data_IF_191898740998
#
_entry.id   IF_191898740998
#
_cell.length_a   1.000
_cell.length_b   1.000
_cell.length_c   1.000
_cell.angle_alpha   90.00
_cell.angle_beta   90.00
_cell.angle_gamma   90.00
#
_symmetry.space_group_name_H-M   'P 1'
#
loop_
_entity.id
_entity.type
_entity.pdbx_description
1 polymer ?
#
# COMPACT_ATOMS: atom_id res chain seq x y z
N UNK A 1 -34.93 -5.18 37.27
CA UNK A 1 -33.97 -5.21 38.43
C UNK A 1 -33.41 -4.25 38.63
N UNK A 2 -33.77 -3.29 39.14
CA UNK A 2 -33.06 -1.86 39.56
C UNK A 2 -32.81 -1.84 41.02
N UNK A 3 -31.53 -1.72 41.46
CA UNK A 3 -30.62 -1.42 42.29
C UNK A 3 -30.38 -0.51 42.75
N UNK A 4 -30.85 0.22 43.35
CA UNK A 4 -30.45 2.03 43.67
C UNK A 4 -29.90 1.38 45.54
N UNK A 5 -28.76 1.86 45.74
CA UNK A 5 -27.73 1.58 46.93
C UNK A 5 -28.02 3.26 47.70
N UNK A 6 -28.54 3.40 49.28
CA UNK A 6 -29.27 4.52 49.61
C UNK A 6 -27.77 5.44 50.49
N UNK A 7 -28.26 6.75 50.34
CA UNK A 7 -27.64 7.27 51.42
C UNK A 7 -27.69 7.04 53.02
N UNK A 8 -26.60 7.15 53.51
CA UNK A 8 -27.19 7.42 55.32
C UNK A 8 -25.92 8.47 55.81
N UNK A 9 -26.85 9.63 56.24
CA UNK A 9 -25.58 10.45 57.12
C UNK A 9 -25.62 10.35 58.48
N UNK A 10 -24.69 10.83 58.95
CA UNK A 10 -24.21 11.07 60.49
C UNK A 10 -23.29 12.01 60.38
N UNK A 11 -24.25 13.25 61.18
CA UNK A 11 -23.56 14.27 61.89
C UNK A 11 -22.72 13.82 63.29
N UNK A 12 -22.07 14.25 63.73
CA UNK A 12 -21.81 14.81 65.43
C UNK A 12 -21.35 16.31 65.40
N UNK A 13 -22.13 16.89 66.44
CA UNK A 13 -21.15 18.38 66.47
C UNK A 13 -20.65 18.39 67.95
N UNK A 14 -19.85 19.65 67.93
CA UNK A 14 -19.06 20.41 69.20
C UNK A 14 -18.01 19.99 69.89
N UNK A 15 -17.36 20.38 70.87
CA UNK A 15 -17.15 21.75 70.88
C UNK A 15 -15.65 22.48 70.78
N UNK A 16 -15.62 24.03 71.04
CA UNK A 16 -14.40 24.77 70.75
C UNK A 16 -13.32 24.96 71.82
N UNK A 17 -12.16 24.63 71.61
CA UNK A 17 -11.85 25.58 72.76
C UNK A 17 -10.56 26.72 72.28
N UNK A 18 -10.49 27.75 72.60
CA UNK A 18 -9.83 28.70 72.80
C UNK A 18 -8.73 28.83 73.27
N UNK A 19 -7.32 28.91 72.42
CA UNK A 19 -6.17 29.38 73.06
C UNK A 19 -5.61 30.55 72.07
N UNK A 20 -5.55 31.53 73.10
CA UNK A 20 -4.68 32.38 72.60
C UNK A 20 -3.27 32.32 72.99
N UNK A 21 -2.64 32.05 71.50
CA UNK A 21 -1.45 32.15 71.14
C UNK A 21 -0.41 32.84 70.32
N UNK A 22 0.26 34.04 71.00
CA UNK A 22 1.37 34.62 70.77
C UNK A 22 1.67 34.86 69.61
N UNK A 23 1.69 36.24 68.83
CA UNK A 23 2.88 36.63 67.85
C UNK A 23 4.08 35.84 67.77
N UNK A 24 4.52 34.67 66.78
CA UNK A 24 6.09 34.89 66.26
C UNK A 24 6.06 35.54 65.06
N UNK A 25 6.98 36.32 65.54
CA UNK A 25 7.14 37.14 63.83
C UNK A 25 8.05 36.79 63.11
N UNK A 26 7.36 35.81 61.70
CA UNK A 26 7.92 35.08 60.62
C UNK A 26 8.98 36.15 59.94
N UNK A 27 10.47 36.13 60.24
CA UNK A 27 11.36 36.71 59.93
C UNK A 27 11.59 36.57 58.08
N UNK A 28 11.20 37.28 57.84
CA UNK A 28 11.71 37.40 55.80
C UNK A 28 11.78 36.09 55.29
N UNK A 29 11.24 35.91 54.26
CA UNK A 29 11.43 35.15 53.06
C UNK A 29 12.61 35.08 52.61
N UNK A 30 13.29 33.65 52.94
CA UNK A 30 14.33 33.04 52.27
C UNK A 30 13.44 32.51 50.68
N UNK A 31 13.09 33.20 50.10
CA UNK A 31 12.91 32.46 48.48
C UNK A 31 13.45 32.69 48.06
N UNK A 32 14.33 31.03 48.41
CA UNK A 32 15.48 30.74 47.38
C UNK A 32 14.92 30.77 46.39
N UNK A 33 14.85 31.98 45.35
CA UNK A 33 14.91 31.80 43.93
C UNK A 33 16.08 30.13 43.65
N UNK A 34 14.84 29.53 42.65
CA UNK A 34 15.34 27.99 42.29
C UNK A 34 15.68 28.91 40.69
N UNK A 35 16.82 29.28 40.61
CA UNK A 35 17.42 29.95 38.85
C UNK A 35 16.85 29.08 38.17
N UNK A 36 15.58 28.59 37.60
CA UNK A 36 15.62 28.02 36.52
C UNK A 36 16.97 28.36 35.61
N UNK A 37 17.93 27.02 35.70
CA UNK A 37 18.75 27.44 34.26
C UNK A 37 17.97 26.98 33.42
N UNK A 38 17.63 27.94 32.56
CA UNK A 38 16.62 27.58 31.17
C UNK A 38 17.67 27.23 30.54
N UNK A 39 17.66 26.25 30.85
CA UNK A 39 18.56 25.21 29.21
C UNK A 39 17.50 24.89 28.03
N UNK A 40 17.21 26.10 27.49
CA UNK A 40 16.45 26.73 26.24
C UNK A 40 17.89 26.33 24.78
N UNK A 41 17.14 25.52 24.37
CA UNK A 41 17.26 24.63 22.87
C UNK A 41 18.11 26.56 22.52
N UNK A 42 19.47 26.65 22.05
CA UNK A 42 19.32 27.40 21.24
C UNK A 42 19.48 27.55 20.04
N UNK A 43 19.85 28.60 19.32
CA UNK A 43 19.30 28.93 17.80
C UNK A 43 20.27 28.25 16.77
N UNK A 44 21.62 27.81 17.27
CA UNK A 44 22.85 27.25 16.43
C UNK A 44 22.32 25.91 17.01
N UNK A 45 21.30 25.23 17.75
CA UNK A 45 21.37 23.91 17.77
C UNK A 45 20.07 23.63 16.92
N UNK A 46 19.70 24.90 16.99
CA UNK A 46 18.08 24.37 15.83
C UNK A 46 18.55 24.54 14.69
N UNK A 47 19.66 25.16 14.23
CA UNK A 47 19.83 25.54 12.79
C UNK A 47 20.73 24.59 12.10
N UNK A 48 21.32 23.94 13.16
CA UNK A 48 22.09 22.84 12.93
C UNK A 48 21.18 21.44 12.37
N UNK A 49 20.37 21.25 13.45
CA UNK A 49 19.73 19.97 13.58
C UNK A 49 18.34 20.26 12.13
N UNK A 50 17.93 21.39 11.92
CA UNK A 50 16.95 21.50 10.78
C UNK A 50 18.27 21.17 9.55
N UNK A 51 19.72 21.99 9.35
CA UNK A 51 20.04 21.50 8.11
C UNK A 51 20.28 20.31 8.04
N UNK A 52 20.67 19.27 8.79
CA UNK A 52 20.65 17.97 9.21
C UNK A 52 19.29 17.10 8.82
N UNK A 53 18.26 17.48 9.02
CA UNK A 53 16.75 16.75 8.44
C UNK A 53 17.08 17.31 7.34
N UNK A 54 16.95 18.67 7.09
CA UNK A 54 16.83 18.68 5.54
C UNK A 54 17.65 17.43 4.43
N UNK A 55 19.10 17.57 4.56
CA UNK A 55 19.56 16.58 3.96
C UNK A 55 19.30 15.47 3.78
N UNK A 56 18.35 14.45 5.06
CA UNK A 56 17.77 13.20 5.15
C UNK A 56 16.71 13.74 4.40
N UNK A 57 15.91 14.68 4.64
CA UNK A 57 14.25 14.44 4.16
C UNK A 57 14.34 14.66 2.36
N UNK A 58 15.63 15.32 2.11
CA UNK A 58 15.64 15.49 0.55
C UNK A 58 15.50 14.04 -0.57
N UNK A 59 16.34 12.75 0.34
CA UNK A 59 16.35 11.70 0.02
C UNK A 59 15.49 10.73 0.70
N UNK A 60 14.89 11.16 1.93
CA UNK A 60 13.97 10.07 2.57
C UNK A 60 12.37 9.94 2.24
N UNK A 61 12.33 11.51 1.63
CA UNK A 61 10.75 11.89 1.03
C UNK A 61 10.51 10.81 -0.17
N UNK A 62 11.29 11.14 -1.00
CA UNK A 62 11.26 10.59 -2.58
C UNK A 62 11.55 8.98 -2.58
N UNK A 63 11.96 8.26 -1.50
CA UNK A 63 12.17 7.26 -1.42
C UNK A 63 10.73 6.22 -0.83
N UNK A 64 9.96 7.10 0.20
CA UNK A 64 9.24 6.93 0.92
C UNK A 64 7.57 6.70 0.24
N UNK A 65 7.70 7.90 -0.84
CA UNK A 65 6.63 8.27 -2.34
C UNK A 65 6.58 6.90 -2.83
N UNK A 66 7.65 6.24 -3.24
CA UNK A 66 7.94 5.31 -4.40
C UNK A 66 7.51 4.12 -3.64
N UNK A 67 7.70 3.92 -2.02
CA UNK A 67 7.27 2.92 -1.29
C UNK A 67 6.00 2.86 -1.02
N UNK A 68 4.94 3.87 -0.81
CA UNK A 68 3.70 4.40 -1.24
C UNK A 68 3.20 3.63 -2.13
N UNK A 69 4.05 3.94 -3.40
CA UNK A 69 3.12 3.79 -4.99
C UNK A 69 3.23 2.20 -4.86
N UNK A 70 4.44 2.02 -4.84
CA UNK A 70 4.72 0.42 -4.63
C UNK A 70 3.56 -0.49 -3.91
N UNK A 71 2.88 -0.32 -2.68
CA UNK A 71 2.14 -0.84 -1.88
C UNK A 71 0.64 -0.37 -2.29
N UNK A 72 -0.17 0.61 -3.56
CA UNK A 72 -0.31 0.80 -4.29
C UNK A 72 -1.13 -0.22 -5.12
N UNK A 73 0.15 -0.45 -6.10
CA UNK A 73 0.18 -1.17 -7.30
C UNK A 73 -0.45 -2.57 -6.58
N UNK A 74 0.21 -2.93 -5.26
CA UNK A 74 -0.73 -4.26 -4.55
C UNK A 74 -1.65 -4.22 -5.04
N UNK A 75 -2.39 -3.35 -4.44
CA UNK A 75 -3.63 -3.50 -4.87
C UNK A 75 -4.68 -3.31 -5.60
N UNK A 76 -3.91 -3.54 -7.18
CA UNK A 76 -4.30 -3.13 -8.26
C UNK A 76 -4.18 -4.76 -8.60
N UNK A 77 -3.27 -5.12 -8.14
CA UNK A 77 -2.83 -6.92 -8.27
C UNK A 77 -4.00 -7.73 -7.92
N UNK A 78 -4.50 -7.35 -6.02
CA UNK A 78 -5.51 -8.40 -5.68
C UNK A 78 -6.72 -7.64 -6.25
N UNK A 79 -6.83 -6.49 -6.97
CA UNK A 79 -8.11 -6.46 -7.87
C UNK A 79 -8.46 -7.54 -8.88
N UNK A 80 -7.43 -7.46 -9.81
CA UNK A 80 -7.28 -8.47 -10.99
C UNK A 80 -7.17 -9.76 -10.97
N UNK A 81 -6.93 -10.14 -9.49
CA UNK A 81 -7.66 -11.49 -9.13
C UNK A 81 -8.67 -12.30 -9.95
N UNK A 82 -9.88 -11.13 -9.49
CA UNK A 82 -11.16 -11.33 -10.36
C UNK A 82 -11.29 -11.88 -11.47
N UNK A 83 -10.21 -10.84 -12.41
CA UNK A 83 -9.91 -10.66 -13.70
C UNK A 83 -9.23 -12.33 -14.25
N UNK A 84 -8.27 -12.49 -13.52
CA UNK A 84 -7.56 -13.93 -14.00
C UNK A 84 -8.01 -15.38 -13.37
N UNK A 85 -9.40 -15.06 -12.75
CA UNK A 85 -10.27 -16.29 -12.41
C UNK A 85 -10.46 -16.26 -13.65
N UNK A 86 -11.60 -15.35 -14.12
CA UNK A 86 -12.49 -15.04 -15.37
C UNK A 86 -11.53 -15.74 -16.88
N UNK A 87 -10.88 -15.15 -16.58
CA UNK A 87 -10.09 -15.31 -17.83
C UNK A 87 -9.60 -17.16 -17.92
N UNK A 88 -9.31 -17.92 -16.72
CA UNK A 88 -8.73 -18.87 -16.50
C UNK A 88 -10.11 -20.13 -16.93
N UNK A 89 -11.03 -19.57 -16.60
CA UNK A 89 -12.22 -20.38 -16.83
C UNK A 89 -12.83 -20.39 -18.68
N UNK A 90 -13.08 -18.68 -18.81
CA UNK A 90 -13.43 -18.77 -20.15
C UNK A 90 -11.92 -19.59 -21.12
N UNK A 91 -10.38 -19.37 -20.82
CA UNK A 91 -9.42 -19.97 -21.75
C UNK A 91 -9.96 -21.72 -21.57
N UNK A 92 -10.20 -22.41 -20.32
CA UNK A 92 -11.17 -23.53 -20.18
C UNK A 92 -12.09 -23.96 -21.23
N UNK A 93 -13.03 -22.90 -21.23
CA UNK A 93 -14.27 -24.00 -22.09
C UNK A 93 -13.71 -22.91 -23.52
N UNK A 94 -12.71 -22.00 -23.95
CA UNK A 94 -12.85 -21.97 -25.27
C UNK A 94 -13.63 -20.05 -25.77
N UNK A 95 -13.83 -19.60 -24.33
CA UNK A 95 -14.86 -18.64 -24.56
C UNK A 95 -13.87 -17.13 -25.15
N UNK A 96 -14.39 -16.06 -25.04
CA UNK A 96 -13.99 -14.81 -25.50
C UNK A 96 -13.26 -14.41 -24.06
N UNK A 97 -12.27 -14.05 -24.09
CA UNK A 97 -11.53 -14.18 -22.19
C UNK A 97 -11.97 -12.86 -21.48
N UNK A 98 -12.68 -11.90 -21.55
CA UNK A 98 -13.13 -11.07 -21.12
C UNK A 98 -15.13 -11.39 -20.99
N UNK A 99 -15.18 -12.77 -21.34
CA UNK A 99 -16.49 -12.94 -21.41
C UNK A 99 -17.29 -12.92 -19.41
N UNK A 100 -18.31 -12.37 -19.86
CA UNK A 100 -18.75 -12.46 -18.47
C UNK A 100 -17.90 -11.77 -17.13
N UNK A 101 -16.99 -11.13 -17.62
CA UNK A 101 -16.17 -10.14 -16.71
C UNK A 101 -16.96 -9.27 -16.31
N UNK A 102 -16.58 -8.49 -15.27
CA UNK A 102 -17.63 -7.24 -14.88
C UNK A 102 -16.03 -6.80 -14.15
N UNK A 103 -15.97 -5.49 -14.72
CA UNK A 103 -14.39 -5.02 -14.01
C UNK A 103 -15.14 -4.42 -12.35
N UNK A 104 -14.19 -4.38 -11.59
CA UNK A 104 -14.40 -3.85 -10.25
C UNK A 104 -14.28 -2.26 -10.34
N UNK A 105 -15.43 -1.41 -9.11
CA UNK A 105 -15.15 -0.08 -9.71
C UNK A 105 -13.91 0.43 -9.63
N UNK A 106 -13.50 1.64 -9.74
CA UNK A 106 -12.70 2.52 -9.46
C UNK A 106 -12.19 2.49 -7.85
N UNK A 107 -11.45 2.82 -7.48
CA UNK A 107 -10.66 3.20 -6.36
C UNK A 107 -9.93 4.41 -6.05
N UNK A 108 -9.40 4.40 -5.12
CA UNK A 108 -8.79 5.67 -5.11
C UNK A 108 -7.36 6.01 -5.42
N UNK A 109 -6.68 4.44 -5.71
CA UNK A 109 -5.17 4.27 -6.59
C UNK A 109 -5.13 3.16 -7.90
N UNK A 110 -6.93 2.85 -8.10
CA UNK A 110 -6.89 1.83 -9.50
C UNK A 110 -7.59 2.63 -9.91
N UNK A 111 -7.69 2.86 -11.22
CA UNK A 111 -8.98 3.65 -12.19
C UNK A 111 -9.65 2.68 -12.95
N UNK A 112 -8.67 1.49 -13.75
CA UNK A 112 -9.72 0.40 -14.18
C UNK A 112 -8.85 -1.02 -13.92
N UNK A 113 -9.29 -2.26 -14.79
CA UNK A 113 -8.94 -3.31 -14.87
C UNK A 113 -9.34 -3.57 -15.90
N UNK A 114 -8.90 -3.98 -16.83
CA UNK A 114 -9.45 -4.49 -18.13
C UNK A 114 -8.79 -5.81 -18.79
N UNK A 115 -9.24 -6.29 -19.39
CA UNK A 115 -9.22 -7.98 -19.74
C UNK A 115 -9.69 -7.77 -21.65
N UNK A 116 -8.24 -8.47 -22.22
CA UNK A 116 -8.27 -8.16 -23.75
C UNK A 116 -8.92 -9.21 -24.23
N UNK A 117 -10.08 -9.50 -24.69
CA UNK A 117 -10.92 -10.69 -25.35
C UNK A 117 -10.24 -11.29 -26.42
N UNK A 118 -9.24 -11.20 -26.34
CA UNK A 118 -8.51 -11.91 -27.69
C UNK A 118 -7.21 -12.53 -27.41
N UNK A 119 -6.71 -12.19 -26.37
CA UNK A 119 -5.25 -12.24 -25.65
C UNK A 119 -5.49 -12.93 -24.04
N UNK A 120 -6.49 -12.27 -23.69
CA UNK A 120 -6.39 -12.58 -22.00
C UNK A 120 -5.41 -12.01 -21.18
N UNK A 121 -4.91 -10.41 -21.72
CA UNK A 121 -4.36 -10.06 -20.82
C UNK A 121 -5.17 -9.17 -20.08
N UNK A 122 -4.63 -8.83 -19.06
CA UNK A 122 -5.22 -8.05 -17.91
C UNK A 122 -4.71 -6.64 -17.68
N UNK A 123 -5.05 -5.44 -18.45
CA UNK A 123 -4.55 -4.15 -18.21
C UNK A 123 -4.82 -3.51 -16.68
N UNK A 124 -4.05 -3.63 -15.85
CA UNK A 124 -4.20 -2.50 -14.46
C UNK A 124 -4.18 -1.02 -14.72
N UNK A 125 -4.59 -0.04 -15.08
CA UNK A 125 -4.16 1.43 -15.05
C UNK A 125 -4.85 1.73 -13.44
N UNK A 126 -3.88 2.74 -12.98
CA UNK A 126 -3.67 3.21 -11.88
C UNK A 126 -3.85 4.45 -11.76
N UNK A 127 -4.47 5.12 -10.67
CA UNK A 127 -4.02 6.88 -10.96
C UNK A 127 -3.10 7.32 -10.82
N UNK A 128 -3.27 9.07 -10.57
CA UNK A 128 -1.93 9.83 -10.75
C UNK A 128 -1.50 9.59 -8.93
N UNK A 129 -1.77 8.70 -8.35
CA UNK A 129 -1.52 8.80 -6.72
C UNK A 129 -0.47 7.70 -7.09
N UNK A 130 -0.37 6.84 -8.14
CA UNK A 130 0.99 5.76 -8.47
C UNK A 130 2.20 6.78 -9.04
N UNK A 131 1.50 6.71 -10.44
CA UNK A 131 2.15 7.27 -11.07
C UNK A 131 1.69 8.19 -12.16
N UNK A 132 2.02 9.20 -12.94
CA UNK A 132 1.85 10.33 -14.02
C UNK A 132 0.57 9.57 -14.79
N UNK A 133 -0.03 10.20 -15.47
CA UNK A 133 -0.91 9.57 -16.91
C UNK A 133 -0.01 9.63 -17.83
N UNK A 134 -0.45 8.71 -18.56
CA UNK A 134 0.47 7.93 -19.66
C UNK A 134 1.77 7.36 -19.37
N UNK A 135 2.07 7.10 -17.90
CA UNK A 135 2.71 6.30 -17.12
C UNK A 135 2.32 5.04 -15.98
N UNK A 136 1.29 4.76 -15.94
CA UNK A 136 0.39 4.34 -14.91
C UNK A 136 -0.68 2.85 -15.48
N UNK A 137 0.28 2.38 -16.30
CA UNK A 137 -0.44 0.90 -16.76
C UNK A 137 0.57 -0.08 -16.58
N UNK A 138 -0.22 -1.07 -15.67
CA UNK A 138 0.46 -2.68 -15.46
C UNK A 138 0.23 -3.47 -16.13
N UNK A 139 0.60 -4.69 -17.13
CA UNK A 139 0.05 -5.69 -17.78
C UNK A 139 0.20 -7.08 -16.82
N UNK A 140 -0.81 -7.90 -17.12
CA UNK A 140 -0.22 -9.70 -16.51
C UNK A 140 -0.71 -10.13 -17.39
N UNK A 141 0.19 -11.03 -18.49
CA UNK A 141 -0.33 -11.95 -19.53
C UNK A 141 -0.45 -13.24 -19.28
N UNK A 142 -1.39 -13.97 -19.33
CA UNK A 142 -1.05 -15.81 -19.51
C UNK A 142 -0.72 -16.02 -20.72
N UNK A 143 0.17 -16.98 -20.39
CA UNK A 143 0.65 -17.82 -21.34
C UNK A 143 -0.12 -19.37 -20.72
N UNK A 144 -0.29 -20.77 -21.54
CA UNK A 144 -0.08 -21.94 -21.98
C UNK A 144 1.25 -22.70 -22.42
N UNK A 145 1.10 -23.75 -21.74
CA UNK A 145 2.23 -24.63 -22.38
C UNK A 145 1.78 -25.04 -24.00
N UNK A 146 3.51 -24.64 -25.17
CA UNK A 146 2.73 -24.82 -25.90
C UNK A 146 2.19 -26.76 -26.52
N UNK A 147 2.62 -27.80 -25.37
CA UNK A 147 2.00 -29.09 -25.48
C UNK A 147 2.17 -29.22 -24.02
N UNK A 148 1.18 -30.23 -23.55
CA UNK A 148 0.56 -30.73 -22.19
C UNK A 148 1.44 -31.25 -21.70
N UNK A 149 2.32 -32.78 -22.51
CA UNK A 149 3.45 -33.79 -21.54
C UNK A 149 4.58 -33.56 -21.73
N UNK A 150 5.20 -32.45 -22.45
CA UNK A 150 6.52 -32.38 -22.54
C UNK A 150 6.65 -31.03 -22.83
N UNK A 151 6.42 -29.73 -22.48
CA UNK A 151 6.95 -28.54 -22.25
C UNK A 151 7.83 -27.87 -22.73
N UNK A 152 8.18 -27.09 -24.10
CA UNK A 152 9.09 -26.64 -24.96
C UNK A 152 9.02 -25.11 -24.75
N UNK A 153 7.62 -24.81 -25.24
CA UNK A 153 7.86 -23.08 -24.94
C UNK A 153 6.36 -22.78 -24.43
N UNK A 154 5.80 -21.43 -23.99
CA UNK A 154 5.12 -21.06 -23.43
C UNK A 154 4.46 -20.17 -24.57
N UNK A 155 3.12 -20.63 -24.70
CA UNK A 155 2.25 -19.35 -25.74
C UNK A 155 1.11 -18.94 -25.20
N UNK A 156 1.41 -17.67 -26.03
CA UNK A 156 0.10 -16.66 -25.95
C UNK A 156 -0.97 -17.58 -26.03
N UNK A 157 -2.54 -16.98 -25.42
CA UNK A 157 -3.39 -17.93 -25.85
C UNK A 157 -4.21 -17.33 -27.00
N UNK A 158 -5.63 -18.14 -27.70
CA UNK A 158 -5.98 -18.18 -28.74
C UNK A 158 -7.14 -18.26 -28.48
N UNK A 159 -7.80 -16.91 -28.78
CA UNK A 159 -9.36 -17.11 -29.04
C UNK A 159 -10.53 -17.47 -29.38
N UNK A 160 -11.18 -18.42 -28.83
CA UNK A 160 -12.15 -19.02 -29.38
C UNK A 160 -11.67 -20.78 -29.73
N UNK A 161 -10.57 -21.14 -28.97
CA UNK A 161 -9.83 -22.27 -29.10
C UNK A 161 -9.68 -22.85 -27.36
N UNK A 162 -9.87 -23.74 -26.70
CA UNK A 162 -9.96 -23.79 -25.49
C UNK A 162 -8.78 -24.42 -25.26
N UNK A 163 -7.99 -23.75 -23.99
CA UNK A 163 -6.39 -23.68 -23.65
C UNK A 163 -6.08 -25.33 -22.97
N UNK A 164 -5.41 -26.11 -23.59
CA UNK A 164 -4.94 -26.87 -22.63
C UNK A 164 -3.56 -26.23 -21.58
N UNK A 165 -3.62 -27.32 -21.05
CA UNK A 165 -2.59 -27.35 -19.70
C UNK A 165 -3.26 -26.07 -18.51
N UNK A 166 -1.87 -25.62 -17.77
CA UNK A 166 -2.32 -24.88 -16.28
C UNK A 166 -2.08 -23.28 -17.63
N UNK A 167 -2.59 -22.84 -17.20
CA UNK A 167 -2.41 -20.63 -17.42
C UNK A 167 -1.16 -20.77 -16.46
N UNK A 168 -0.23 -19.75 -16.74
CA UNK A 168 0.97 -19.48 -15.99
C UNK A 168 0.68 -17.77 -16.49
N UNK A 169 0.53 -17.58 -14.97
CA UNK A 169 0.52 -15.64 -15.56
C UNK A 169 1.96 -15.02 -15.47
N UNK A 170 2.34 -13.78 -16.09
CA UNK A 170 3.53 -12.63 -15.85
C UNK A 170 3.24 -11.54 -15.75
N UNK A 171 3.64 -10.90 -15.40
CA UNK A 171 3.67 -9.62 -15.16
C UNK A 171 4.79 -8.38 -15.82
N UNK A 172 4.21 -7.51 -16.46
CA UNK A 172 4.85 -6.77 -17.47
C UNK A 172 5.26 -4.93 -17.00
N UNK A 173 6.12 -4.53 -17.17
CA UNK A 173 5.81 -3.22 -16.24
C UNK A 173 6.38 -2.26 -17.82
N UNK A 174 6.63 -0.94 -17.53
CA UNK A 174 7.34 0.17 -18.65
C UNK A 174 8.72 -0.75 -18.49
N UNK A 175 9.27 -0.93 -19.94
CA UNK A 175 10.31 -1.20 -20.13
C UNK A 175 10.88 -2.80 -20.01
N UNK A 176 10.24 -3.78 -19.55
CA UNK A 176 9.99 -5.57 -19.50
C UNK A 176 9.62 -5.96 -20.78
N UNK A 177 10.29 -6.03 -21.61
CA UNK A 177 9.96 -6.15 -23.05
C UNK A 177 10.36 -8.05 -23.11
N UNK A 178 10.77 -9.07 -22.44
CA UNK A 178 10.78 -9.72 -22.45
C UNK A 178 10.61 -11.03 -20.97
N UNK A 179 10.14 -11.77 -21.39
CA UNK A 179 9.55 -12.94 -20.08
C UNK A 179 10.76 -13.53 -19.34
N UNK A 180 10.53 -13.78 -18.21
CA UNK A 180 11.26 -13.79 -16.96
C UNK A 180 11.01 -15.33 -16.32
N UNK A 181 9.69 -16.04 -16.80
CA UNK A 181 9.53 -17.26 -16.90
C UNK A 181 10.71 -18.21 -17.04
N UNK A 182 10.96 -19.17 -16.11
CA UNK A 182 11.45 -20.18 -16.58
C UNK A 182 11.91 -21.19 -17.51
N UNK A 183 12.57 -21.90 -18.14
CA UNK A 183 12.35 -22.86 -19.17
C UNK A 183 11.31 -23.71 -18.76
N UNK A 184 10.17 -23.63 -19.43
CA UNK A 184 10.85 -24.41 -21.23
C UNK A 184 10.45 -23.26 -22.07
N UNK A 185 11.42 -22.29 -22.85
CA UNK A 185 11.10 -21.38 -23.96
C UNK A 185 11.07 -20.28 -23.76
N UNK A 186 11.03 -19.03 -24.80
CA UNK A 186 10.37 -18.16 -24.84
C UNK A 186 8.76 -17.81 -23.98
N UNK A 187 9.04 -16.80 -23.35
CA UNK A 187 7.36 -16.30 -22.38
C UNK A 187 6.31 -15.64 -23.51
N UNK A 188 5.64 -15.43 -22.77
CA UNK A 188 4.35 -14.72 -23.58
C UNK A 188 5.16 -13.24 -23.49
N UNK A 189 4.48 -12.23 -24.94
CA UNK A 189 5.02 -10.87 -24.77
C UNK A 189 3.62 -9.81 -24.68
N UNK A 190 2.82 -9.33 -23.59
CA UNK A 190 2.18 -8.33 -23.86
C UNK A 190 2.22 -7.40 -25.45
N UNK A 191 0.61 -7.91 -25.41
CA UNK A 191 -0.39 -7.35 -26.48
C UNK A 191 0.21 -5.94 -26.64
N UNK A 192 0.04 -4.69 -25.60
CA UNK A 192 0.05 -3.90 -25.29
C UNK A 192 1.14 -3.53 -24.39
N UNK A 193 2.07 -2.78 -24.46
CA UNK A 193 3.37 -2.70 -23.31
C UNK A 193 2.66 -1.78 -22.55
N UNK A 194 3.17 -2.00 -21.19
CA UNK A 194 2.76 -1.28 -19.71
C UNK A 194 3.46 -0.44 -20.12
N UNK A 195 3.09 1.03 -19.24
CA UNK A 195 3.95 2.00 -18.73
C UNK A 195 4.46 2.17 -17.45
N UNK A 196 4.05 1.62 -16.65
CA UNK A 196 4.16 2.27 -14.97
C UNK A 196 5.71 1.77 -15.24
N UNK A 197 6.10 2.46 -14.41
CA UNK A 197 7.95 2.65 -13.81
C UNK A 197 8.39 1.71 -12.95
N UNK A 198 9.25 0.65 -13.76
CA UNK A 198 9.88 -0.39 -12.91
C UNK A 198 10.27 -0.40 -11.74
N UNK A 199 10.87 0.92 -11.13
CA UNK A 199 10.78 1.36 -9.37
C UNK A 199 9.81 1.59 -9.12
N UNK A 200 7.92 1.38 -9.55
CA UNK A 200 6.77 1.49 -8.75
C UNK A 200 6.30 0.12 -8.96
N UNK A 201 6.57 -0.78 -9.55
CA UNK A 201 6.56 -2.32 -9.60
C UNK A 201 7.09 -3.35 -8.52
N UNK A 202 5.98 -4.82 -7.85
CA UNK A 202 6.49 -5.38 -7.32
C UNK A 202 7.59 -6.21 -7.99
N UNK A 203 8.33 -6.90 -7.68
CA UNK A 203 9.75 -7.74 -8.05
C UNK A 203 9.16 -8.37 -8.96
N UNK A 204 8.48 -9.12 -9.09
CA UNK A 204 7.92 -10.01 -9.84
C UNK A 204 7.46 -9.76 -11.32
N UNK A 205 6.90 -8.54 -11.38
CA UNK A 205 6.68 -7.43 -12.54
C UNK A 205 8.18 -6.80 -13.22
N UNK A 206 8.90 -6.57 -12.41
CA UNK A 206 10.59 -6.06 -13.06
C UNK A 206 11.52 -6.95 -13.31
N UNK A 207 11.62 -7.98 -12.73
CA UNK A 207 12.41 -9.13 -14.07
C UNK A 207 11.99 -9.88 -15.00
#
# INVERSE_FOLDING_TARGET
MIVTLPYSPYSHAVPRSRSTFMRARWSARLTRAFRRVGFGFTLIELMIVLAIVGVIAAYAIPAYQDYLARSRVGEGLSLAASARLAVAENAASGNAFGGGYASPPATRNVESVRVDEDTGQITVAFTTRVAPAGSNTLALVPSVPDNADAPTARVALSKGAMQAGSLTWECFTGGKAASSLPAPGAGPAPAEAPTLPSNLAPPECRS
#
